data_IF_724575763617
#
_entry.id   IF_724575763617
#
_cell.length_a   1.000
_cell.length_b   1.000
_cell.length_c   1.000
_cell.angle_alpha   90.00
_cell.angle_beta   90.00
_cell.angle_gamma   90.00
#
_symmetry.space_group_name_H-M   'P 1'
#
loop_
_entity.id
_entity.type
_entity.pdbx_description
1 polymer ?
#
# COMPACT_ATOMS: atom_id res chain seq x y z
N UNK A 1 -3.90 -50.70 18.38
CA UNK A 1 -3.51 -50.40 16.82
C UNK A 1 -3.63 -49.22 17.41
N UNK A 2 -2.55 -48.41 17.23
CA UNK A 2 -2.31 -47.06 17.68
C UNK A 2 -2.33 -45.97 16.37
N UNK A 3 -2.80 -45.31 16.37
CA UNK A 3 -3.50 -44.33 15.31
C UNK A 3 -2.41 -43.12 15.67
N UNK A 4 -1.48 -43.35 14.58
CA UNK A 4 -0.07 -42.09 15.09
C UNK A 4 -0.79 -40.69 14.34
N UNK A 5 -0.83 -39.82 15.31
CA UNK A 5 -1.26 -38.68 14.59
C UNK A 5 0.38 -38.26 14.22
N UNK A 6 0.64 -38.22 12.37
CA UNK A 6 1.12 -36.89 12.25
C UNK A 6 1.24 -35.20 11.77
N UNK A 7 1.18 -34.93 13.19
CA UNK A 7 1.15 -33.10 13.26
C UNK A 7 2.43 -32.94 12.41
N UNK A 8 2.64 -32.75 11.46
CA UNK A 8 3.13 -31.89 10.09
C UNK A 8 3.62 -30.14 10.98
N UNK A 9 4.21 -30.38 11.53
CA UNK A 9 5.10 -29.41 11.61
C UNK A 9 5.14 -28.31 10.73
N UNK A 10 4.35 -27.55 9.90
CA UNK A 10 4.66 -26.63 8.88
C UNK A 10 5.86 -25.52 9.78
N UNK A 11 7.23 -26.05 8.61
CA UNK A 11 8.27 -25.12 9.56
C UNK A 11 7.68 -23.61 8.45
N UNK A 12 7.79 -23.02 9.89
CA UNK A 12 7.53 -21.13 9.26
C UNK A 12 8.63 -21.35 8.38
N UNK A 13 8.97 -21.13 7.06
CA UNK A 13 9.75 -20.51 6.07
C UNK A 13 10.15 -19.34 6.57
N UNK A 14 11.19 -18.82 6.91
CA UNK A 14 12.25 -17.74 7.23
C UNK A 14 12.39 -17.06 6.21
N UNK A 15 11.54 -14.89 6.37
CA UNK A 15 11.65 -14.47 5.30
C UNK A 15 12.94 -14.54 4.33
N UNK A 16 12.79 -14.46 2.86
CA UNK A 16 13.78 -14.82 1.97
C UNK A 16 14.58 -13.05 1.81
N UNK A 17 15.99 -13.27 2.40
CA UNK A 17 16.54 -12.05 2.83
C UNK A 17 16.28 -11.30 1.05
N UNK A 18 16.13 -9.71 1.08
CA UNK A 18 16.37 -9.06 -0.44
C UNK A 18 17.73 -9.29 -1.24
N UNK A 19 18.95 -9.93 -0.60
CA UNK A 19 20.26 -10.44 -1.31
C UNK A 19 19.89 -11.24 -2.13
N UNK A 20 19.01 -12.34 -2.45
CA UNK A 20 18.61 -13.56 -3.15
C UNK A 20 17.62 -13.06 -4.04
N UNK A 21 17.61 -11.88 -4.21
CA UNK A 21 16.42 -10.92 -5.27
C UNK A 21 17.75 -11.29 -6.28
N UNK A 22 17.30 -12.02 -7.64
CA UNK A 22 18.13 -12.65 -8.77
C UNK A 22 18.48 -11.16 -9.40
N UNK A 23 19.39 -11.06 -9.84
CA UNK A 23 19.86 -9.90 -10.87
C UNK A 23 19.33 -9.88 -12.02
N UNK A 24 19.25 -11.12 -12.76
CA UNK A 24 18.69 -11.45 -14.02
C UNK A 24 16.84 -10.78 -13.85
N UNK A 25 16.76 -10.80 -12.36
CA UNK A 25 15.22 -10.51 -12.52
C UNK A 25 15.14 -8.78 -12.68
N UNK A 26 16.02 -8.28 -11.98
CA UNK A 26 16.17 -6.99 -11.10
C UNK A 26 16.87 -6.00 -12.56
N UNK A 27 17.23 -6.54 -13.65
CA UNK A 27 17.73 -6.16 -14.83
C UNK A 27 16.58 -6.18 -15.79
N UNK A 28 15.23 -6.45 -15.83
CA UNK A 28 13.92 -6.60 -16.06
C UNK A 28 12.92 -5.69 -15.69
N UNK A 29 13.16 -4.71 -14.71
CA UNK A 29 12.35 -3.93 -14.31
C UNK A 29 11.66 -3.00 -15.09
N UNK A 30 10.75 -2.76 -15.21
CA UNK A 30 9.70 -1.52 -15.83
C UNK A 30 9.57 -0.73 -14.74
N UNK A 31 9.39 -0.60 -13.61
CA UNK A 31 8.87 0.07 -12.93
C UNK A 31 8.88 -0.43 -11.45
N UNK A 32 8.73 0.55 -10.59
CA UNK A 32 8.46 0.55 -8.80
C UNK A 32 6.94 0.54 -8.80
N UNK A 33 6.13 0.07 -7.98
CA UNK A 33 4.92 0.19 -7.23
C UNK A 33 5.66 0.04 -5.67
N UNK A 34 4.74 1.25 -4.59
CA UNK A 34 5.05 1.30 -3.52
C UNK A 34 4.19 1.62 -2.53
N UNK A 35 3.83 1.07 -1.33
CA UNK A 35 2.92 2.00 -0.25
C UNK A 35 3.68 3.16 0.06
N UNK A 36 3.08 4.02 1.14
CA UNK A 36 3.93 4.92 1.70
C UNK A 36 4.23 4.79 3.20
N UNK A 37 3.09 4.84 4.28
CA UNK A 37 3.32 4.74 5.42
C UNK A 37 4.06 3.47 5.72
N UNK A 38 5.10 3.75 6.98
CA UNK A 38 5.88 2.95 7.13
C UNK A 38 7.11 2.05 6.21
N UNK A 39 6.58 2.44 4.83
CA UNK A 39 7.53 2.30 3.62
C UNK A 39 8.45 2.65 3.19
N UNK A 40 7.91 4.42 2.81
CA UNK A 40 8.50 5.14 2.48
C UNK A 40 9.11 6.40 3.90
N UNK A 41 7.70 6.44 4.31
CA UNK A 41 8.11 7.22 5.55
C UNK A 41 8.24 6.25 7.33
N UNK A 42 8.78 7.18 7.44
CA UNK A 42 8.77 6.59 9.61
C UNK A 42 8.30 8.19 9.90
N UNK A 43 7.40 8.03 10.78
CA UNK A 43 6.61 8.60 11.68
C UNK A 43 5.93 9.68 10.92
N UNK A 44 5.58 9.20 9.65
CA UNK A 44 4.35 10.31 9.18
C UNK A 44 5.44 11.12 7.79
N UNK A 45 6.89 10.88 7.78
CA UNK A 45 7.41 11.84 7.20
C UNK A 45 8.14 11.41 6.24
N UNK A 46 8.63 11.45 4.87
CA UNK A 46 9.56 10.61 4.31
C UNK A 46 11.17 11.14 4.63
N UNK A 47 11.59 10.04 4.87
CA UNK A 47 13.50 9.73 5.10
C UNK A 47 14.07 10.67 4.21
N UNK A 48 15.00 11.14 4.47
CA UNK A 48 16.22 11.64 3.26
C UNK A 48 16.89 10.73 2.53
N UNK A 49 17.13 8.95 2.56
CA UNK A 49 17.17 8.10 2.15
C UNK A 49 16.28 7.75 1.34
N UNK A 50 14.93 7.61 1.88
CA UNK A 50 13.67 7.25 1.00
C UNK A 50 13.75 8.16 -0.10
N UNK A 51 13.69 9.74 -0.06
CA UNK A 51 13.68 10.58 -1.35
C UNK A 51 14.77 10.38 -2.12
N UNK A 52 15.94 10.58 -1.88
CA UNK A 52 17.32 10.46 -2.56
C UNK A 52 16.83 8.89 -3.06
N UNK A 53 16.30 7.79 -2.70
CA UNK A 53 16.46 6.74 -3.35
C UNK A 53 15.28 7.04 -4.77
N UNK A 54 13.72 8.03 -4.33
CA UNK A 54 13.09 8.45 -5.25
C UNK A 54 13.09 8.81 -6.66
N UNK A 55 14.47 9.85 -6.27
CA UNK A 55 15.36 10.55 -7.18
C UNK A 55 15.88 9.47 -8.10
N UNK A 56 16.93 8.70 -7.58
CA UNK A 56 17.46 8.05 -8.32
C UNK A 56 16.91 6.86 -9.31
N UNK A 57 15.63 6.57 -8.84
CA UNK A 57 14.49 5.85 -9.74
C UNK A 57 14.04 6.79 -10.91
N UNK A 58 13.78 8.39 -10.67
CA UNK A 58 13.50 8.94 -11.61
C UNK A 58 14.80 9.28 -12.55
N UNK A 59 16.08 9.56 -11.95
CA UNK A 59 17.42 9.52 -13.10
C UNK A 59 17.97 8.44 -13.85
N UNK A 60 17.14 7.35 -13.70
CA UNK A 60 17.25 5.90 -14.11
C UNK A 60 16.47 5.99 -15.07
N UNK A 61 14.96 6.91 -15.21
CA UNK A 61 14.02 6.37 -16.09
C UNK A 61 12.81 5.57 -15.58
N UNK A 62 13.04 4.58 -14.23
CA UNK A 62 12.64 4.10 -14.17
C UNK A 62 10.79 4.59 -13.14
N UNK A 63 10.00 4.49 -13.47
CA UNK A 63 8.63 4.81 -13.21
C UNK A 63 7.94 4.43 -11.93
N UNK A 64 7.92 5.51 -10.79
CA UNK A 64 7.60 4.83 -9.64
C UNK A 64 5.95 5.28 -9.38
N UNK A 65 5.43 4.38 -9.07
CA UNK A 65 3.79 4.82 -8.25
C UNK A 65 3.42 4.29 -6.98
N UNK A 66 3.44 5.49 -6.29
CA UNK A 66 2.88 5.28 -4.89
C UNK A 66 1.54 4.85 -4.73
N UNK A 67 1.11 3.81 -3.58
CA UNK A 67 -0.48 3.44 -3.54
C UNK A 67 -0.63 3.14 -2.47
N UNK A 68 -1.45 3.82 -1.84
CA UNK A 68 -1.62 4.18 -0.14
C UNK A 68 -3.13 3.95 0.37
N UNK A 69 -3.41 3.59 1.49
CA UNK A 69 -4.39 4.44 2.44
C UNK A 69 -4.67 5.45 2.75
N UNK A 70 -3.77 6.57 2.43
CA UNK A 70 -3.89 7.97 2.90
C UNK A 70 -5.05 8.70 1.75
N UNK A 71 -5.81 9.57 2.24
CA UNK A 71 -6.66 10.47 1.78
C UNK A 71 -6.41 10.98 0.04
N UNK A 72 -6.69 11.78 -0.25
CA UNK A 72 -6.74 12.07 -1.65
C UNK A 72 -5.83 13.63 -0.90
N UNK A 73 -7.17 14.03 -0.26
CA UNK A 73 -6.26 15.47 0.47
C UNK A 73 -4.56 15.88 1.09
N UNK A 74 -4.29 14.91 2.03
CA UNK A 74 -3.39 14.52 2.26
C UNK A 74 -2.08 13.96 1.26
N UNK A 75 -2.52 12.90 0.11
CA UNK A 75 -1.68 13.08 -0.75
C UNK A 75 -1.09 14.52 -2.07
N UNK A 76 -2.03 15.17 -1.79
CA UNK A 76 -1.49 16.21 -3.18
C UNK A 76 -0.18 16.88 -2.61
N UNK A 77 0.22 17.63 -1.74
CA UNK A 77 1.16 17.87 -1.45
C UNK A 77 2.21 17.29 -1.93
N UNK A 78 2.24 15.94 -1.70
CA UNK A 78 3.22 14.85 -1.68
C UNK A 78 3.24 14.48 -3.64
N UNK A 79 2.18 14.02 -4.02
CA UNK A 79 2.43 13.97 -5.46
C UNK A 79 3.05 15.46 -6.17
N UNK A 80 2.85 16.60 -5.82
CA UNK A 80 3.38 17.44 -6.58
C UNK A 80 4.95 17.86 -6.05
N UNK A 81 5.26 17.48 -4.86
CA UNK A 81 6.88 17.82 -4.25
C UNK A 81 7.42 16.82 -4.46
N UNK A 82 6.68 14.76 -4.44
CA UNK A 82 7.94 13.90 -4.73
C UNK A 82 8.31 13.65 -6.22
N UNK A 83 9.63 13.03 -6.20
CA UNK A 83 10.02 12.33 -7.53
C UNK A 83 8.90 11.26 -8.09
N UNK A 84 7.91 11.13 -7.84
CA UNK A 84 6.79 9.68 -8.07
C UNK A 84 6.03 9.95 -9.17
N UNK A 85 5.48 9.20 -10.24
CA UNK A 85 4.69 9.35 -11.64
C UNK A 85 3.48 9.66 -10.99
N UNK A 86 3.36 9.06 -10.00
CA UNK A 86 1.59 9.56 -9.64
C UNK A 86 1.60 9.05 -8.08
N UNK A 87 0.63 9.48 -7.34
CA UNK A 87 0.04 8.91 -6.24
C UNK A 87 -1.38 8.03 -6.41
N UNK A 88 -1.48 6.88 -5.69
CA UNK A 88 -2.63 6.15 -6.21
C UNK A 88 -3.73 6.29 -4.68
N UNK A 89 -4.11 7.14 -4.31
CA UNK A 89 -4.64 7.30 -2.58
C UNK A 89 -5.89 6.49 -2.32
N UNK A 90 -6.86 6.55 -1.02
CA UNK A 90 -7.84 5.78 -1.10
C UNK A 90 -7.62 4.35 -1.12
N UNK A 91 -6.84 3.43 -1.01
CA UNK A 91 -6.89 2.13 -1.26
C UNK A 91 -6.98 1.64 -2.75
N UNK A 92 -6.33 2.59 -4.12
CA UNK A 92 -6.46 2.58 -5.02
C UNK A 92 -7.56 3.18 -5.54
N UNK A 93 -8.33 4.30 -5.63
CA UNK A 93 -9.83 4.90 -5.46
C UNK A 93 -9.48 6.60 -6.61
N UNK A 94 -8.13 7.22 -5.98
CA UNK A 94 -7.70 8.36 -6.44
C UNK A 94 -6.36 8.28 -6.82
N UNK A 95 -6.63 8.69 -8.44
CA UNK A 95 -4.68 9.25 -8.57
C UNK A 95 -4.55 10.68 -9.07
N UNK A 96 -3.51 10.85 -8.29
CA UNK A 96 -2.91 11.83 -8.43
C UNK A 96 -1.71 12.18 -9.23
N UNK A 97 -1.31 13.53 -10.30
CA UNK A 97 -0.39 13.15 -10.73
C UNK A 97 -0.01 14.23 -11.23
N UNK A 98 1.53 15.01 -10.97
CA UNK A 98 1.59 15.95 -12.08
C UNK A 98 1.32 15.69 -13.46
N UNK A 99 0.46 16.59 -14.26
CA UNK A 99 1.20 16.66 -16.12
C UNK A 99 2.21 17.93 -16.04
N UNK A 100 3.34 17.44 -16.93
CA UNK A 100 4.57 17.42 -17.03
C UNK A 100 4.44 19.65 -17.65
N UNK A 101 2.90 20.23 -18.36
CA UNK A 101 2.62 21.21 -19.31
C UNK A 101 1.28 21.93 -18.13
N UNK A 102 0.82 21.48 -16.93
CA UNK A 102 -0.33 21.63 -16.44
C UNK A 102 -0.38 21.23 -14.89
N UNK A 103 -1.38 21.70 -13.79
CA UNK A 103 -1.77 21.63 -12.70
C UNK A 103 -1.45 20.39 -12.35
N UNK A 104 -1.95 19.81 -11.07
CA UNK A 104 -2.25 18.52 -10.37
C UNK A 104 -3.49 18.05 -11.21
N UNK A 105 -3.12 16.52 -11.87
CA UNK A 105 -4.48 15.86 -12.13
C UNK A 105 -4.89 15.20 -11.05
N UNK A 106 -6.26 15.08 -10.53
CA UNK A 106 -7.41 14.24 -10.43
C UNK A 106 -8.09 13.52 -10.95
N UNK A 107 -7.97 11.97 -10.76
CA UNK A 107 -9.05 11.24 -11.51
C UNK A 107 -9.45 9.97 -10.37
N UNK A 108 -10.39 9.58 -10.61
CA UNK A 108 -11.44 8.71 -9.96
C UNK A 108 -11.71 7.76 -10.76
N UNK A 109 -11.58 6.26 -9.87
CA UNK A 109 -11.65 4.83 -10.54
C UNK A 109 -13.26 5.02 -10.66
N UNK A 110 -14.12 5.66 -9.57
CA UNK A 110 -15.90 5.50 -9.87
C UNK A 110 -15.99 7.21 -10.50
N UNK A 111 -17.56 6.97 -10.72
CA UNK A 111 -17.86 7.89 -11.41
C UNK A 111 -18.74 9.26 -10.49
N UNK A 112 -18.91 10.40 -10.15
CA UNK A 112 -19.45 11.26 -9.80
C UNK A 112 -20.54 10.56 -8.51
N UNK A 113 -21.63 10.29 -9.36
CA UNK A 113 -22.75 10.07 -8.81
C UNK A 113 -22.57 8.67 -7.49
N UNK A 114 -22.05 7.65 -8.00
CA UNK A 114 -21.47 6.43 -7.24
C UNK A 114 -20.81 6.99 -5.88
N UNK A 115 -19.60 8.11 -6.41
CA UNK A 115 -18.77 8.28 -4.99
C UNK A 115 -19.67 9.16 -4.03
N UNK A 116 -20.62 10.16 -4.59
CA UNK A 116 -21.66 10.70 -3.85
C UNK A 116 -22.72 9.73 -2.78
N UNK A 117 -22.83 9.06 -3.58
CA UNK A 117 -23.99 7.86 -2.72
C UNK A 117 -23.18 7.01 -1.96
N UNK A 118 -21.88 6.52 -2.21
CA UNK A 118 -20.85 5.95 -1.23
C UNK A 118 -20.40 6.94 0.15
N UNK A 119 -20.04 7.74 -0.24
CA UNK A 119 -19.77 9.25 0.47
C UNK A 119 -20.64 9.11 1.76
N UNK A 120 -22.02 9.35 1.43
CA UNK A 120 -23.27 9.17 2.33
C UNK A 120 -23.38 8.04 3.46
N UNK A 121 -22.87 7.08 2.51
CA UNK A 121 -23.09 5.79 2.90
C UNK A 121 -21.67 5.07 3.91
N UNK A 122 -20.58 5.59 3.70
CA UNK A 122 -19.35 5.58 4.38
C UNK A 122 -19.16 6.51 5.93
N UNK A 123 -20.05 8.31 5.59
CA UNK A 123 -20.41 8.79 7.11
C UNK A 123 -20.93 8.11 7.70
N UNK A 124 -22.90 7.59 7.75
CA UNK A 124 -23.15 6.90 8.43
C UNK A 124 -22.74 5.45 9.12
N UNK A 125 -21.88 4.86 8.24
CA UNK A 125 -20.83 3.89 9.22
C UNK A 125 -20.11 4.20 9.91
N UNK A 126 -19.65 5.58 9.37
CA UNK A 126 -18.35 6.10 10.67
C UNK A 126 -19.20 6.20 12.03
N UNK A 127 -20.23 6.90 11.63
CA UNK A 127 -21.55 7.36 12.81
C UNK A 127 -21.05 6.66 14.15
N UNK A 128 -21.84 4.95 13.12
CA UNK A 128 -22.37 4.05 13.78
C UNK A 128 -20.89 3.60 14.66
N UNK A 129 -20.27 3.47 13.71
CA UNK A 129 -18.60 3.02 14.64
C UNK A 129 -18.20 3.93 15.95
N UNK A 130 -18.07 4.83 15.62
CA UNK A 130 -17.88 5.46 16.81
C UNK A 130 -19.29 6.13 18.18
N UNK A 131 -20.28 5.54 17.72
CA UNK A 131 -21.62 5.54 18.87
C UNK A 131 -21.11 3.89 19.62
N UNK A 132 -21.13 3.50 19.18
CA UNK A 132 -20.99 1.74 19.55
C UNK A 132 -19.68 1.29 20.24
N UNK A 133 -18.41 2.00 19.74
CA UNK A 133 -17.32 1.83 19.86
C UNK A 133 -16.20 2.85 20.57
N UNK A 134 -16.82 4.10 21.82
CA UNK A 134 -16.60 5.28 22.53
C UNK A 134 -15.23 4.92 22.64
N UNK A 135 -14.16 4.22 22.19
CA UNK A 135 -12.36 4.15 22.26
C UNK A 135 -12.21 4.59 20.49
N UNK A 136 -12.89 4.36 19.74
CA UNK A 136 -12.59 4.68 18.59
C UNK A 136 -12.58 6.12 18.01
N UNK A 137 -11.84 6.24 17.17
CA UNK A 137 -11.54 7.66 16.18
C UNK A 137 -11.51 7.74 15.44
N UNK A 138 -11.66 8.78 14.70
CA UNK A 138 -11.47 8.48 13.28
C UNK A 138 -10.31 9.17 13.24
N UNK A 139 -9.30 8.95 11.98
CA UNK A 139 -8.06 9.48 11.27
C UNK A 139 -8.05 10.51 11.10
N UNK A 140 -6.89 11.73 11.56
CA UNK A 140 -7.07 13.09 11.91
C UNK A 140 -7.00 13.92 10.26
N UNK A 141 -6.52 12.73 9.39
CA UNK A 141 -6.70 13.01 8.11
C UNK A 141 -8.01 13.10 7.64
N UNK A 142 -9.11 12.51 7.81
CA UNK A 142 -10.60 12.44 7.25
C UNK A 142 -11.34 13.07 6.71
N UNK A 143 -11.15 14.41 6.73
CA UNK A 143 -11.40 15.54 6.06
C UNK A 143 -10.77 15.55 4.39
N UNK A 144 -9.65 15.19 4.65
CA UNK A 144 -9.35 15.28 2.79
C UNK A 144 -9.95 13.61 2.14
N UNK A 145 -10.70 12.59 2.58
CA UNK A 145 -11.09 11.53 2.74
C UNK A 145 -12.83 11.86 1.86
N UNK A 146 -12.31 10.87 0.44
CA UNK A 146 -13.55 10.97 -0.80
C UNK A 146 -14.20 9.98 -1.06
N UNK A 147 -13.44 8.78 -0.95
CA UNK A 147 -14.31 8.04 -1.27
C UNK A 147 -13.88 6.18 0.19
N UNK A 148 -13.28 6.70 0.76
CA UNK A 148 -12.94 6.02 1.73
C UNK A 148 -12.92 5.98 3.41
N UNK A 149 -13.28 5.80 4.77
CA UNK A 149 -13.19 5.82 6.23
C UNK A 149 -12.03 5.62 6.55
N UNK A 150 -11.46 5.86 7.55
CA UNK A 150 -10.50 5.57 8.14
C UNK A 150 -10.35 5.72 9.65
N UNK A 151 -10.09 4.34 10.54
CA UNK A 151 -10.46 4.74 12.26
C UNK A 151 -9.31 4.60 12.12
N UNK A 152 -8.39 5.47 13.29
CA UNK A 152 -6.91 5.69 13.63
C UNK A 152 -6.90 4.27 14.59
N UNK A 153 -5.76 3.46 14.31
CA UNK A 153 -5.84 2.34 15.62
C UNK A 153 -4.01 2.36 15.77
N UNK A 154 -3.22 3.38 15.71
CA UNK A 154 -1.65 3.54 15.98
C UNK A 154 -1.19 4.68 15.31
N UNK A 155 -1.67 5.61 14.80
CA UNK A 155 -0.82 6.51 14.77
C UNK A 155 -0.72 7.74 15.55
N UNK A 156 -2.30 8.39 15.76
CA UNK A 156 -2.25 9.21 17.13
C UNK A 156 -3.26 8.25 18.14
N UNK A 157 -3.53 7.72 18.08
CA UNK A 157 -4.54 6.63 19.16
C UNK A 157 -4.52 5.55 19.20
N UNK A 158 -4.33 4.85 20.12
CA UNK A 158 -3.93 2.79 20.25
C UNK A 158 -5.38 2.98 20.15
N UNK A 159 -5.63 1.53 19.66
CA UNK A 159 -7.00 1.04 19.47
C UNK A 159 -6.21 -0.39 19.93
N UNK A 160 -6.97 -1.49 21.46
CA UNK A 160 -6.62 -2.52 21.28
C UNK A 160 -7.20 -3.84 20.19
N UNK A 161 -6.31 -4.67 20.10
CA UNK A 161 -6.55 -5.71 18.62
C UNK A 161 -8.39 -5.95 18.58
N UNK A 162 -8.97 -5.97 19.83
CA UNK A 162 -10.40 -6.79 19.80
C UNK A 162 -11.09 -6.00 19.69
N UNK A 163 -10.91 -4.35 19.59
CA UNK A 163 -11.77 -3.46 19.04
C UNK A 163 -11.23 -2.95 18.00
N UNK A 164 -10.21 -3.24 17.34
CA UNK A 164 -9.61 -3.46 15.86
C UNK A 164 -10.25 -4.50 15.06
N UNK A 165 -10.57 -5.55 15.41
CA UNK A 165 -11.46 -6.52 14.51
C UNK A 165 -12.78 -6.38 14.98
N UNK A 166 -14.11 -5.53 15.80
CA UNK A 166 -14.98 -5.03 16.00
C UNK A 166 -14.82 -4.30 15.16
N UNK A 167 -14.56 -3.21 14.61
CA UNK A 167 -14.55 -2.34 13.53
C UNK A 167 -14.45 -3.08 12.09
N UNK A 168 -13.24 -3.91 12.17
CA UNK A 168 -13.23 -4.46 11.01
C UNK A 168 -14.76 -5.14 10.51
N UNK A 169 -15.59 -5.39 11.78
CA UNK A 169 -16.64 -6.71 11.23
C UNK A 169 -17.43 -5.75 11.00
N UNK A 170 -18.08 -4.62 11.60
CA UNK A 170 -18.76 -3.67 12.00
C UNK A 170 -19.03 -3.02 10.72
N UNK A 171 -17.82 -2.85 9.65
CA UNK A 171 -17.25 -2.16 8.47
C UNK A 171 -18.12 -3.18 7.07
N UNK A 172 -17.37 -4.62 7.38
CA UNK A 172 -18.12 -5.73 6.65
C UNK A 172 -19.21 -5.87 6.84
N UNK A 173 -19.79 -5.94 8.09
CA UNK A 173 -21.08 -6.30 8.03
C UNK A 173 -22.23 -4.96 7.14
N UNK A 174 -21.76 -4.00 7.30
CA UNK A 174 -22.56 -2.71 6.18
C UNK A 174 -22.05 -3.17 4.86
N UNK A 175 -21.70 -3.78 4.36
CA UNK A 175 -20.86 -4.20 3.36
C UNK A 175 -19.73 -3.27 2.74
N UNK A 176 -19.14 -2.96 3.71
CA UNK A 176 -17.88 -2.06 3.41
C UNK A 176 -16.77 -3.16 2.63
N UNK A 177 -15.78 -3.31 1.84
CA UNK A 177 -14.56 -3.91 2.11
C UNK A 177 -13.59 -3.29 3.59
N UNK A 178 -12.43 -3.94 4.58
CA UNK A 178 -11.99 -3.20 4.79
C UNK A 178 -10.84 -3.86 5.34
N UNK A 179 -9.61 -2.95 5.81
CA UNK A 179 -8.50 -3.22 5.62
C UNK A 179 -7.80 -2.57 7.43
N UNK A 180 -6.89 -3.67 7.46
CA UNK A 180 -5.86 -2.81 8.59
C UNK A 180 -4.71 -2.42 7.91
N UNK A 181 -3.91 -1.47 7.85
CA UNK A 181 -2.17 -1.16 7.75
C UNK A 181 -2.09 -1.07 8.69
N UNK A 182 -0.29 -0.19 9.01
CA UNK A 182 0.21 0.33 9.87
C UNK A 182 -0.08 0.74 10.59
N UNK A 183 -0.97 1.93 10.57
CA UNK A 183 -1.51 3.11 11.21
C UNK A 183 -3.53 2.76 11.24
N UNK A 184 -3.73 2.51 10.22
CA UNK A 184 -5.73 2.78 10.36
C UNK A 184 -5.61 1.83 9.83
N UNK A 185 -7.77 1.60 10.22
CA UNK A 185 -8.87 0.71 10.07
C UNK A 185 -9.33 1.27 8.57
N UNK A 186 -9.22 1.23 7.56
CA UNK A 186 -9.87 1.77 6.13
C UNK A 186 -10.88 1.12 5.61
N UNK A 187 -11.92 1.51 5.78
CA UNK A 187 -13.52 0.89 4.94
C UNK A 187 -13.62 1.80 3.71
N UNK A 188 -14.18 0.93 2.73
CA UNK A 188 -14.86 1.62 1.26
C UNK A 188 -15.73 0.89 0.49
N UNK A 189 -16.25 1.80 0.05
CA UNK A 189 -16.99 0.78 -1.13
C UNK A 189 -17.29 0.72 -2.44
N UNK A 190 -17.07 -0.68 -3.05
CA UNK A 190 -16.63 -0.51 -4.56
C UNK A 190 -15.64 -1.69 -4.24
N UNK A 191 -15.54 -2.39 -5.83
CA UNK A 191 -14.30 -3.82 -6.32
C UNK A 191 -12.94 -2.85 -5.99
N UNK A 192 -12.75 -1.74 -5.88
CA UNK A 192 -11.06 -1.46 -6.19
C UNK A 192 -10.33 -1.52 -4.56
N UNK A 193 -8.81 -1.86 -4.93
CA UNK A 193 -8.29 -1.48 -3.85
C UNK A 193 -6.83 -1.45 -4.45
N UNK A 194 -5.36 -1.88 -3.87
CA UNK A 194 -4.27 -1.75 -3.93
C UNK A 194 -3.73 -1.86 -5.55
N UNK A 195 -3.80 -3.19 -5.55
CA UNK A 195 -4.07 -4.24 -7.08
C UNK A 195 -4.76 -3.63 -8.16
N UNK A 196 -5.92 -3.12 -7.70
CA UNK A 196 -6.86 -2.98 -8.92
C UNK A 196 -6.23 -1.05 -9.43
N UNK A 197 -6.28 -0.05 -7.89
CA UNK A 197 -5.36 0.95 -8.54
C UNK A 197 -4.06 1.08 -9.14
N UNK A 198 -3.23 0.24 -8.82
CA UNK A 198 -1.92 0.03 -9.78
C UNK A 198 -1.92 -0.74 -11.11
N UNK A 199 -3.16 -1.41 -11.48
CA UNK A 199 -3.56 -1.63 -12.81
C UNK A 199 -3.89 -0.98 -13.53
N UNK A 200 -5.02 0.71 -12.92
CA UNK A 200 -5.27 1.12 -13.72
C UNK A 200 -4.37 2.40 -13.79
N UNK A 201 -3.09 2.63 -12.63
CA UNK A 201 -2.21 3.77 -12.98
C UNK A 201 -1.33 3.40 -13.82
N UNK A 202 -0.88 1.99 -13.91
CA UNK A 202 0.22 1.33 -15.11
C UNK A 202 -0.68 1.94 -16.80
N UNK A 203 -2.08 1.22 -16.74
CA UNK A 203 -2.52 1.39 -17.63
C UNK A 203 -2.37 3.31 -18.19
N UNK A 204 -3.20 3.79 -17.71
CA UNK A 204 -3.34 5.43 -17.42
C UNK A 204 -1.88 6.09 -18.02
N UNK A 205 -1.00 5.77 -17.27
CA UNK A 205 -0.09 6.53 -17.61
C UNK A 205 1.28 5.83 -18.34
N UNK A 206 1.13 4.42 -18.65
CA UNK A 206 2.34 4.25 -19.41
C UNK A 206 1.46 3.10 -20.57
N UNK A 207 0.09 3.25 -21.09
CA UNK A 207 -0.69 2.44 -21.71
C UNK A 207 0.23 1.11 -21.96
N UNK A 208 0.14 0.43 -20.53
CA UNK A 208 0.61 -0.97 -20.08
C UNK A 208 -0.19 -1.87 -19.58
N UNK A 209 -0.29 -2.91 -19.66
CA UNK A 209 -1.08 -4.06 -19.13
C UNK A 209 -0.12 -4.87 -17.63
N UNK A 210 -0.36 -4.26 -16.61
CA UNK A 210 0.38 -4.79 -15.59
C UNK A 210 0.44 -6.37 -15.15
N UNK A 211 -0.94 -7.05 -15.42
CA UNK A 211 -0.92 -8.64 -15.32
C UNK A 211 -0.15 -9.05 -16.68
N UNK A 212 0.33 -8.57 -17.57
CA UNK A 212 0.85 -9.11 -18.78
C UNK A 212 2.46 -9.01 -18.26
N UNK A 213 2.61 -8.79 -17.59
CA UNK A 213 4.24 -8.14 -17.01
C UNK A 213 4.67 -7.64 -16.04
N UNK A 214 4.21 -8.55 -15.23
CA UNK A 214 4.01 -9.06 -13.12
C UNK A 214 5.80 -9.56 -12.91
N UNK A 215 6.15 -10.43 -13.41
CA UNK A 215 7.87 -10.03 -13.33
C UNK A 215 8.26 -9.42 -13.86
N UNK A 216 7.96 -8.22 -14.18
CA UNK A 216 8.77 -7.22 -14.75
C UNK A 216 8.44 -5.74 -13.84
N UNK A 217 7.64 -5.34 -12.92
CA UNK A 217 7.41 -4.82 -11.74
C UNK A 217 7.93 -5.14 -10.01
N UNK A 218 8.26 -4.59 -9.20
CA UNK A 218 8.51 -4.26 -8.13
C UNK A 218 7.34 -4.07 -6.97
N UNK A 219 6.91 -4.61 -6.40
CA UNK A 219 6.14 -4.03 -5.15
C UNK A 219 7.06 -3.86 -3.65
N UNK A 220 6.98 -2.71 -3.06
CA UNK A 220 7.65 -2.94 -1.81
C UNK A 220 6.20 -2.31 -0.79
N UNK A 221 6.60 -2.60 0.23
CA UNK A 221 5.09 -2.50 1.65
C UNK A 221 5.68 -2.91 2.71
N UNK A 222 4.90 -3.02 3.81
CA UNK A 222 5.06 -3.00 5.26
C UNK A 222 4.13 -4.00 5.79
N UNK A 223 2.89 -3.88 5.36
CA UNK A 223 1.50 -4.25 6.44
C UNK A 223 0.44 -5.55 5.44
N UNK A 224 -0.15 -5.17 6.58
CA UNK A 224 -1.37 -6.50 5.77
C UNK A 224 -2.64 -6.01 4.53
N UNK A 225 -2.50 -4.73 4.28
CA UNK A 225 -2.82 -4.01 3.26
C UNK A 225 -2.16 -4.34 1.98
N UNK A 226 -1.19 -4.99 2.24
CA UNK A 226 -0.43 -5.22 0.63
C UNK A 226 -0.38 -6.31 0.57
N UNK A 227 -0.91 -7.28 1.15
CA UNK A 227 -1.03 -8.89 1.50
C UNK A 227 -1.16 -9.04 -0.43
N UNK A 228 -2.18 -8.61 -0.61
CA UNK A 228 -2.75 -9.00 -1.88
C UNK A 228 -1.81 -8.27 -3.08
N UNK A 229 -1.07 -7.24 -3.19
CA UNK A 229 -0.04 -7.01 -3.79
C UNK A 229 1.53 -7.88 -3.67
N UNK A 230 1.81 -8.43 -2.56
CA UNK A 230 2.77 -9.09 -2.21
C UNK A 230 2.67 -10.71 -3.07
N UNK A 231 1.32 -11.04 -2.93
CA UNK A 231 0.58 -12.58 -3.91
C UNK A 231 0.94 -12.06 -4.98
N UNK A 232 0.19 -11.01 -5.65
CA UNK A 232 0.19 -11.07 -7.14
C UNK A 232 1.57 -11.01 -7.96
N UNK A 233 2.53 -9.93 -7.27
CA UNK A 233 3.40 -9.83 -7.89
C UNK A 233 4.67 -10.22 -7.65
N UNK A 234 5.44 -11.22 -8.83
CA UNK A 234 6.56 -12.15 -8.63
C UNK A 234 7.89 -11.08 -7.82
N UNK A 235 7.92 -10.11 -7.89
CA UNK A 235 8.93 -9.30 -6.87
C UNK A 235 8.32 -8.75 -6.09
N UNK A 236 8.20 -9.07 -4.85
CA UNK A 236 7.22 -8.44 -4.08
C UNK A 236 8.79 -8.39 -2.72
N UNK A 237 8.50 -7.07 -2.10
CA UNK A 237 9.31 -6.93 -0.69
C UNK A 237 9.07 -6.64 0.28
N UNK A 238 8.84 -6.73 1.35
CA UNK A 238 8.26 -6.65 2.65
C UNK A 238 9.56 -5.49 3.08
N UNK A 239 9.38 -4.58 3.57
CA UNK A 239 9.96 -3.85 4.49
C UNK A 239 10.63 -4.15 6.01
N UNK A 240 11.51 -4.14 6.57
CA UNK A 240 11.64 -5.37 8.27
C UNK A 240 10.97 -5.02 8.81
N UNK A 241 9.93 -3.90 9.35
CA UNK A 241 8.51 -4.03 10.27
C UNK A 241 7.31 -4.83 9.58
N UNK A 242 7.91 -5.44 7.96
CA UNK A 242 6.70 -6.58 7.93
C UNK A 242 6.41 -7.14 9.04
N UNK A 243 7.56 -7.51 9.76
CA UNK A 243 7.70 -8.32 10.37
C UNK A 243 6.58 -8.72 11.83
N UNK A 244 6.14 -7.56 11.74
CA UNK A 244 5.47 -6.93 13.31
C UNK A 244 3.56 -7.77 12.78
N UNK A 245 3.38 -8.07 11.30
CA UNK A 245 2.46 -8.26 10.44
C UNK A 245 2.29 -10.05 10.04
N UNK A 246 3.64 -10.42 9.99
CA UNK A 246 4.23 -11.99 9.21
C UNK A 246 3.20 -12.64 9.77
N UNK A 247 2.76 -13.47 10.32
CA UNK A 247 1.36 -13.89 11.11
C UNK A 247 -0.16 -14.11 10.82
N UNK A 248 -0.22 -12.49 10.34
CA UNK A 248 -1.75 -12.06 10.15
C UNK A 248 -1.41 -11.70 8.41
N UNK A 249 -0.26 -12.07 7.48
CA UNK A 249 -0.34 -12.17 6.30
C UNK A 249 -1.01 -12.85 5.42
N UNK A 250 -2.17 -12.97 4.78
CA UNK A 250 -2.81 -13.74 3.44
C UNK A 250 -1.30 -14.30 2.59
N UNK A 251 -0.69 -13.13 2.17
CA UNK A 251 0.54 -13.28 1.19
C UNK A 251 1.67 -12.77 2.04
N UNK A 252 2.42 -13.53 2.20
CA UNK A 252 4.23 -12.74 2.61
C UNK A 252 4.91 -12.53 1.35
N UNK A 253 5.95 -10.94 1.25
CA UNK A 253 6.37 -10.81 0.43
C UNK A 253 7.30 -11.77 0.18
N UNK A 254 8.05 -11.99 -1.24
CA UNK A 254 9.03 -13.06 -1.25
C UNK A 254 10.38 -12.41 -0.67
N UNK A 255 10.97 -11.14 -0.64
CA UNK A 255 12.38 -10.69 0.00
C UNK A 255 11.76 -9.90 1.41
N UNK A 256 12.72 -10.05 1.69
CA UNK A 256 12.33 -8.63 3.28
C UNK A 256 13.60 -7.94 3.06
N UNK A 257 13.59 -6.88 3.42
CA UNK A 257 14.94 -6.06 3.49
C UNK A 257 15.53 -6.46 4.83
N UNK A 258 16.87 -5.88 5.05
CA UNK A 258 17.31 -5.80 6.63
C UNK A 258 17.08 -4.36 7.19
N UNK A 259 16.49 -3.38 6.58
CA UNK A 259 16.03 -2.18 7.48
C UNK A 259 14.71 -1.92 7.58
N UNK A 260 13.77 -1.30 8.11
CA UNK A 260 12.64 -0.62 8.31
C UNK A 260 12.66 0.12 7.65
N UNK A 261 11.48 0.48 7.04
CA UNK A 261 10.69 1.63 6.27
C UNK A 261 11.65 2.41 5.55
N UNK A 262 12.28 3.96 5.28
CA UNK A 262 12.34 4.49 4.15
C UNK A 262 13.81 4.10 4.11
N UNK A 263 14.56 3.54 5.31
CA UNK A 263 15.72 2.87 5.22
C UNK A 263 15.56 1.43 3.94
N UNK A 264 14.21 1.30 4.68
CA UNK A 264 14.44 -0.56 3.77
C UNK A 264 13.73 -0.31 2.70
N UNK A 265 13.43 0.81 2.02
CA UNK A 265 13.22 1.30 0.54
C UNK A 265 14.17 1.50 0.23
N UNK A 266 15.16 2.58 0.63
CA UNK A 266 16.27 3.04 0.28
C UNK A 266 17.26 1.48 -0.23
N UNK A 267 17.51 0.67 0.14
CA UNK A 267 17.98 -0.59 0.33
C UNK A 267 17.28 -1.31 -0.55
N UNK A 268 15.85 -1.51 -1.32
CA UNK A 268 15.50 -1.96 -2.01
C UNK A 268 16.27 -1.59 -3.42
N UNK A 269 15.83 0.12 -3.73
CA UNK A 269 16.43 0.69 -4.62
C UNK A 269 18.02 0.45 -5.04
N UNK A 270 18.99 0.59 -3.85
CA UNK A 270 20.27 0.09 -4.05
C UNK A 270 20.36 -1.04 -4.75
N UNK A 271 19.43 -2.10 -4.46
CA UNK A 271 19.52 -3.38 -4.72
C UNK A 271 19.14 -3.51 -6.23
N UNK A 272 17.98 -3.15 -6.16
CA UNK A 272 17.84 -2.96 -7.91
C UNK A 272 18.22 -2.08 -8.60
N UNK A 273 18.94 -0.82 -8.78
CA UNK A 273 19.41 -0.26 -9.64
C UNK A 273 21.40 -0.74 -9.56
N UNK A 274 22.05 -1.55 -8.65
CA UNK A 274 22.86 -2.37 -8.61
C UNK A 274 23.39 -3.58 -10.37
N UNK A 275 21.87 -3.82 -10.49
CA UNK A 275 21.88 -5.03 -11.94
C UNK A 275 21.12 -4.22 -12.85
N UNK A 276 20.20 -3.28 -12.43
CA UNK A 276 18.96 -2.48 -13.53
C UNK A 276 20.22 -2.10 -14.60
N UNK A 277 19.56 -2.34 -16.19
CA UNK A 277 20.33 -1.21 -17.58
C UNK A 277 19.19 -0.85 -18.09
N UNK A 278 19.09 0.15 -18.06
CA UNK A 278 18.44 0.81 -19.66
C UNK A 278 18.19 0.11 -20.92
N UNK A 279 17.07 -0.29 -21.23
CA UNK A 279 16.92 -0.64 -22.23
C UNK A 279 17.09 -0.36 -24.10
#
# INVERSE_FOLDING_TARGET
MGVRNCHATMTELAPTPLSHWPAAARQRMLGVLTDIDDTLTTEGAITPDALHALHRLRAAGLPVFAITGRPAGWSEPFALAWPVNAIVAENGAVALWRDPAGPLRRDYLQDAATRHANHQRLQAVAAQILAELPHARLAQDSAGRETDIAIDHSEHHHLPDADIQRVVQRMQSQGLHATVSSIHINGWIGEHDKLAGARWIVRTQLNRELDAELDRWVYVGDSTNDARMFGHLANSVGVANVARFWNRLSHRPRYVTPSERGAGFAQVVDTLLAAWRPA
#
